data_IF_294556596003
#
_entry.id   IF_294556596003
#
_cell.length_a   1.000
_cell.length_b   1.000
_cell.length_c   1.000
_cell.angle_alpha   90.00
_cell.angle_beta   90.00
_cell.angle_gamma   90.00
#
_symmetry.space_group_name_H-M   'P 1'
#
loop_
_entity.id
_entity.type
_entity.pdbx_description
1 polymer ?
#
# COMPACT_ATOMS: atom_id res chain seq x y z
N UNK A 1 -12.50 11.25 -86.29
CA UNK A 1 -11.90 9.75 -86.41
C UNK A 1 -10.82 9.78 -85.48
N UNK A 2 -11.91 8.29 -84.42
CA UNK A 2 -11.49 7.80 -83.28
C UNK A 2 -10.72 8.31 -82.09
N UNK A 3 -10.87 7.92 -81.01
CA UNK A 3 -11.66 6.94 -80.45
C UNK A 3 -11.21 6.73 -79.09
N UNK A 4 -11.44 6.46 -77.65
CA UNK A 4 -11.49 6.04 -76.17
C UNK A 4 -9.86 6.44 -75.29
N UNK A 5 -10.00 6.91 -74.29
CA UNK A 5 -10.61 5.88 -72.40
C UNK A 5 -11.02 6.59 -71.98
N UNK A 6 -11.70 6.58 -70.85
CA UNK A 6 -11.48 6.76 -69.34
C UNK A 6 -11.33 5.64 -68.71
N UNK A 7 -10.30 6.03 -67.38
CA UNK A 7 -10.51 5.19 -66.17
C UNK A 7 -10.08 5.69 -65.27
N UNK A 8 -10.27 6.74 -64.15
CA UNK A 8 -9.40 6.88 -62.56
C UNK A 8 -9.18 5.41 -62.01
N UNK A 9 -8.40 5.75 -61.44
CA UNK A 9 -7.68 4.63 -60.26
C UNK A 9 -7.76 5.60 -58.97
N UNK A 10 -9.13 5.22 -58.03
CA UNK A 10 -9.49 4.12 -57.46
C UNK A 10 -8.28 4.14 -55.92
N UNK A 11 -9.09 4.54 -55.41
CA UNK A 11 -8.34 4.80 -53.82
C UNK A 11 -8.11 3.66 -53.32
N UNK A 12 -6.71 3.24 -52.58
CA UNK A 12 -6.45 2.22 -51.29
C UNK A 12 -7.17 2.30 -50.46
N UNK A 13 -8.18 1.96 -50.17
CA UNK A 13 -8.97 1.56 -49.14
C UNK A 13 -7.90 0.36 -48.38
N UNK A 14 -7.45 0.85 -47.57
CA UNK A 14 -6.94 -0.01 -46.21
C UNK A 14 -7.94 -0.46 -45.46
N UNK A 15 -8.06 -1.76 -46.04
CA UNK A 15 -8.92 -2.52 -45.23
C UNK A 15 -8.36 -2.48 -44.06
N UNK A 16 -9.00 -1.97 -42.85
CA UNK A 16 -8.80 -2.16 -41.38
C UNK A 16 -9.01 -3.10 -41.07
N UNK A 17 -8.42 -4.48 -41.02
CA UNK A 17 -8.69 -5.95 -40.62
C UNK A 17 -9.26 -5.67 -39.47
N UNK A 18 -10.86 -5.75 -39.32
CA UNK A 18 -11.82 -5.63 -37.86
C UNK A 18 -10.86 -7.21 -36.76
N UNK A 19 -10.02 -6.79 -36.21
CA UNK A 19 -9.54 -7.89 -35.61
C UNK A 19 -10.48 -8.72 -34.31
N UNK A 20 -10.50 -9.64 -33.80
CA UNK A 20 -11.30 -10.28 -33.09
C UNK A 20 -10.98 -10.18 -31.34
N UNK A 21 -10.33 -10.60 -31.12
CA UNK A 21 -9.27 -10.03 -29.78
C UNK A 21 -8.16 -9.66 -30.47
N UNK A 22 -8.10 -8.60 -29.63
CA UNK A 22 -6.35 -7.96 -29.57
C UNK A 22 -5.41 -8.00 -28.56
N UNK A 23 -4.39 -7.87 -28.26
CA UNK A 23 -3.29 -7.01 -26.91
C UNK A 23 -3.58 -5.88 -26.96
N UNK A 24 -4.04 -4.97 -26.10
CA UNK A 24 -4.49 -3.51 -26.00
C UNK A 24 -3.39 -3.32 -24.84
N UNK A 25 -3.19 -3.97 -23.70
CA UNK A 25 -2.53 -3.98 -22.39
C UNK A 25 -1.59 -5.10 -22.17
N UNK A 26 -0.01 -4.89 -22.94
CA UNK A 26 0.52 -6.17 -22.96
C UNK A 26 1.31 -6.46 -20.75
N UNK A 27 1.30 -5.02 -20.80
CA UNK A 27 1.97 -5.09 -19.77
C UNK A 27 1.04 -4.05 -18.38
N UNK A 28 -0.40 -4.35 -17.84
CA UNK A 28 -0.91 -3.62 -17.17
C UNK A 28 -0.49 -4.08 -15.75
N UNK A 29 -0.79 -2.42 -14.77
CA UNK A 29 -0.11 -2.72 -13.70
C UNK A 29 -1.53 -2.47 -12.54
N UNK A 30 -1.34 -3.16 -11.38
CA UNK A 30 -1.81 -3.11 -10.09
C UNK A 30 -1.26 -2.57 -9.57
N UNK A 31 -1.65 -0.84 -8.59
CA UNK A 31 -1.08 -0.61 -8.00
C UNK A 31 -1.80 -0.38 -6.44
N UNK A 32 -1.89 -0.92 -5.21
CA UNK A 32 -2.40 -0.45 -4.29
C UNK A 32 -1.76 0.58 -3.32
N UNK A 33 -0.77 1.16 -4.05
CA UNK A 33 -0.43 2.41 -3.56
C UNK A 33 0.48 2.65 -2.38
N UNK A 34 0.37 3.53 -1.45
CA UNK A 34 1.54 3.86 -0.18
C UNK A 34 0.33 3.78 1.11
N UNK A 35 0.72 2.32 1.99
CA UNK A 35 -0.07 2.33 2.95
C UNK A 35 1.16 1.76 3.91
N UNK A 36 0.60 1.88 5.31
CA UNK A 36 1.54 1.22 6.40
C UNK A 36 1.61 0.35 6.80
N UNK A 37 2.42 0.02 7.73
CA UNK A 37 2.60 -1.39 7.78
C UNK A 37 1.67 -2.21 8.81
N UNK A 38 1.18 -1.32 9.60
CA UNK A 38 0.14 -1.71 10.46
C UNK A 38 -1.80 -1.43 9.72
N UNK A 39 -1.43 -0.56 8.88
CA UNK A 39 -2.74 -0.57 8.11
C UNK A 39 -2.80 -1.65 7.20
N UNK A 40 -1.96 -1.82 6.47
CA UNK A 40 -1.68 -2.91 5.63
C UNK A 40 -2.07 -4.73 6.29
N UNK A 41 -1.47 -4.44 7.75
CA UNK A 41 -1.55 -5.55 8.43
C UNK A 41 -2.97 -6.03 9.18
N UNK A 42 -3.99 -4.56 9.20
CA UNK A 42 -5.13 -4.41 10.05
C UNK A 42 -5.99 -4.13 9.04
N UNK A 43 -6.12 -3.60 7.77
CA UNK A 43 -7.07 -3.81 6.76
C UNK A 43 -6.73 -4.56 5.64
N UNK A 44 -7.67 -4.91 4.84
CA UNK A 44 -7.51 -5.12 3.30
C UNK A 44 -7.62 -3.93 2.37
N UNK A 45 -6.29 -3.95 1.35
CA UNK A 45 -6.19 -2.90 0.53
C UNK A 45 -6.69 -3.63 -1.47
N UNK A 46 -7.25 -2.76 -1.81
CA UNK A 46 -7.91 -3.16 -3.19
C UNK A 46 -7.77 -2.15 -4.66
N UNK A 47 -7.61 -3.00 -4.85
CA UNK A 47 -6.88 -2.12 -6.54
C UNK A 47 -7.47 -2.80 -7.64
N UNK A 48 -7.23 -2.31 -8.96
CA UNK A 48 -7.69 -3.30 -10.16
C UNK A 48 -6.77 -2.97 -11.26
N UNK A 49 -6.57 -3.77 -12.03
CA UNK A 49 -5.40 -3.47 -13.25
C UNK A 49 -5.92 -2.21 -14.43
N UNK A 50 -4.89 -1.50 -14.43
CA UNK A 50 -5.40 -0.27 -15.21
C UNK A 50 -4.53 -0.72 -16.30
N UNK A 51 -4.27 -0.66 -17.65
CA UNK A 51 -6.37 0.02 -18.12
C UNK A 51 -7.36 -1.24 -17.77
N UNK A 52 -7.08 -2.32 -17.88
CA UNK A 52 -7.69 -3.78 -17.85
C UNK A 52 -6.63 -5.15 -17.91
N UNK A 53 -7.19 -6.23 -18.19
CA UNK A 53 -6.59 -7.94 -17.84
C UNK A 53 -5.33 -8.11 -19.23
N UNK A 54 -5.68 -7.70 -19.87
CA UNK A 54 -4.50 -7.38 -21.47
C UNK A 54 -5.25 -7.24 -22.80
N UNK A 55 -6.43 -7.78 -22.86
CA UNK A 55 -7.28 -7.93 -24.24
C UNK A 55 -8.11 -7.15 -24.36
N UNK A 56 -9.00 -6.64 -25.44
CA UNK A 56 -9.96 -5.96 -25.80
C UNK A 56 -10.68 -7.35 -27.08
N UNK A 57 -11.97 -7.31 -27.18
CA UNK A 57 -12.55 -8.02 -28.20
C UNK A 57 -13.83 -8.11 -28.39
N UNK A 58 -13.58 -7.68 -30.00
CA UNK A 58 -14.75 -7.24 -30.52
C UNK A 58 -15.89 -7.76 -31.14
N UNK A 59 -16.88 -8.08 -30.90
CA UNK A 59 -18.48 -8.61 -30.64
C UNK A 59 -19.35 -8.00 -31.07
N UNK A 60 -18.94 -7.34 -31.97
CA UNK A 60 -20.12 -6.34 -32.70
C UNK A 60 -20.93 -6.63 -33.78
N UNK A 61 -20.18 -8.22 -34.15
CA UNK A 61 -21.28 -8.90 -35.06
C UNK A 61 -21.37 -10.40 -34.56
N UNK A 62 -21.43 -10.47 -32.89
CA UNK A 62 -21.73 -11.68 -32.31
C UNK A 62 -23.45 -11.75 -32.59
N UNK A 63 -24.48 -12.57 -33.65
CA UNK A 63 -25.41 -12.21 -33.34
C UNK A 63 -26.21 -13.16 -32.79
N UNK A 64 -25.31 -14.63 -32.23
CA UNK A 64 -26.22 -15.72 -31.26
C UNK A 64 -24.89 -16.07 -30.99
N UNK A 65 -24.57 -16.65 -29.82
CA UNK A 65 -23.67 -17.53 -29.07
C UNK A 65 -24.24 -18.97 -29.28
N UNK A 66 -22.43 -19.78 -30.53
CA UNK A 66 -22.83 -20.76 -31.09
C UNK A 66 -22.20 -21.59 -29.80
N UNK A 67 -22.92 -22.96 -30.00
CA UNK A 67 -21.88 -24.04 -28.59
C UNK A 67 -20.53 -23.94 -29.60
N UNK A 68 -19.38 -23.87 -28.27
CA UNK A 68 -18.32 -23.89 -28.39
C UNK A 68 -17.83 -22.72 -28.51
N UNK A 69 -18.30 -21.62 -28.68
CA UNK A 69 -17.64 -20.20 -28.51
C UNK A 69 -17.01 -20.24 -27.20
N UNK A 70 -16.02 -19.85 -27.02
CA UNK A 70 -15.19 -19.25 -25.45
C UNK A 70 -14.32 -17.85 -26.03
N UNK A 71 -13.73 -17.29 -24.88
CA UNK A 71 -13.18 -16.64 -24.87
C UNK A 71 -12.70 -16.83 -23.20
N UNK A 72 -11.50 -17.24 -23.00
CA UNK A 72 -11.21 -17.94 -21.61
C UNK A 72 -9.76 -17.55 -21.27
N UNK A 73 -9.08 -17.12 -19.83
CA UNK A 73 -8.18 -16.80 -19.35
C UNK A 73 -7.72 -17.52 -18.59
N UNK A 74 -6.48 -18.00 -18.25
CA UNK A 74 -5.68 -18.79 -17.03
C UNK A 74 -4.45 -17.69 -16.34
N UNK A 75 -4.72 -17.80 -15.29
CA UNK A 75 -3.83 -16.55 -14.48
C UNK A 75 -2.88 -17.46 -13.66
N UNK A 76 -1.90 -17.16 -14.14
CA UNK A 76 -0.29 -17.53 -13.26
C UNK A 76 0.31 -16.67 -12.50
N UNK A 77 0.49 -16.67 -11.59
CA UNK A 77 1.40 -15.99 -10.09
C UNK A 77 2.97 -16.49 -10.69
N UNK A 78 3.66 -16.13 -10.29
CA UNK A 78 4.88 -16.12 -10.20
C UNK A 78 5.27 -16.95 -9.02
N UNK A 79 4.90 -15.92 -7.80
CA UNK A 79 4.85 -16.03 -6.15
C UNK A 79 3.67 -17.13 -5.67
N UNK A 80 2.72 -17.56 -6.63
CA UNK A 80 1.22 -18.18 -6.11
C UNK A 80 0.51 -17.28 -5.21
N UNK A 81 0.48 -16.03 -5.87
CA UNK A 81 -0.55 -15.07 -5.20
C UNK A 81 0.03 -14.20 -3.91
N UNK A 82 1.74 -14.18 -3.84
CA UNK A 82 2.34 -13.30 -2.58
C UNK A 82 2.83 -12.36 -3.08
N UNK A 83 2.82 -11.45 -2.77
CA UNK A 83 3.55 -10.05 -2.82
C UNK A 83 4.90 -10.34 -2.25
N UNK A 84 5.98 -10.43 -2.41
CA UNK A 84 7.44 -10.07 -1.75
C UNK A 84 8.07 -8.69 -1.29
N UNK A 85 8.48 -8.73 -0.58
CA UNK A 85 9.46 -7.79 -0.25
C UNK A 85 10.71 -7.91 -0.93
N UNK A 86 11.48 -6.70 -2.26
CA UNK A 86 12.40 -6.85 -2.75
C UNK A 86 13.38 -6.89 -1.55
N UNK A 87 13.39 -6.32 -0.91
CA UNK A 87 14.67 -6.15 0.33
C UNK A 87 14.70 -7.34 1.75
N UNK A 88 13.63 -7.87 1.89
CA UNK A 88 13.08 -8.96 2.63
C UNK A 88 11.91 -9.89 2.09
N UNK A 89 12.93 -10.69 1.54
CA UNK A 89 11.85 -11.64 1.03
C UNK A 89 10.83 -12.54 1.83
N UNK A 90 11.63 -12.87 3.48
CA UNK A 90 10.59 -13.46 4.42
C UNK A 90 9.12 -12.24 4.99
N UNK A 91 9.54 -11.25 4.29
CA UNK A 91 7.83 -10.25 4.09
C UNK A 91 7.18 -10.65 3.28
N UNK A 92 6.20 -11.43 3.63
CA UNK A 92 4.96 -11.65 2.55
C UNK A 92 3.74 -11.91 2.63
N UNK A 93 2.89 -11.05 1.60
CA UNK A 93 1.70 -10.59 1.87
C UNK A 93 1.08 -10.93 0.57
N UNK A 94 0.05 -12.30 1.62
CA UNK A 94 -1.17 -12.87 0.54
C UNK A 94 -1.74 -11.56 -0.57
N UNK A 95 -2.17 -12.07 -1.64
CA UNK A 95 -3.39 -11.05 -1.98
C UNK A 95 -4.18 -12.49 -3.04
N UNK A 96 -5.48 -12.41 -3.55
CA UNK A 96 -6.36 -12.77 -4.27
C UNK A 96 -6.77 -11.52 -5.23
N UNK A 97 -7.26 -12.25 -6.73
CA UNK A 97 -8.12 -11.48 -7.74
C UNK A 97 -9.30 -11.69 -7.90
N UNK A 98 -9.55 -11.01 -8.66
CA UNK A 98 -11.41 -11.37 -8.82
C UNK A 98 -12.02 -10.75 -9.94
N UNK A 99 -12.93 -11.20 -10.53
CA UNK A 99 -13.29 -10.79 -11.62
C UNK A 99 -14.32 -9.59 -11.92
N UNK A 100 -14.69 -9.19 -10.93
CA UNK A 100 -15.95 -8.11 -10.28
C UNK A 100 -15.47 -7.16 -9.46
N UNK A 101 -15.53 -6.16 -9.25
CA UNK A 101 -15.44 -5.36 -8.32
C UNK A 101 -16.20 -5.34 -7.17
N UNK A 102 -17.22 -6.00 -7.00
CA UNK A 102 -17.41 -6.56 -5.46
C UNK A 102 -16.70 -7.62 -4.80
N UNK A 103 -15.68 -8.11 -5.94
CA UNK A 103 -14.64 -9.34 -4.94
C UNK A 103 -15.58 -10.57 -4.17
N UNK A 104 -16.77 -10.56 -5.68
CA UNK A 104 -17.35 -12.04 -5.62
C UNK A 104 -17.00 -13.11 -6.39
N UNK A 105 -16.61 -13.25 -6.96
CA UNK A 105 -15.96 -13.83 -8.30
C UNK A 105 -14.36 -14.13 -8.11
N UNK A 106 -14.34 -14.43 -7.19
CA UNK A 106 -12.10 -15.16 -7.25
C UNK A 106 -11.76 -15.72 -8.15
N UNK A 107 -10.45 -15.52 -8.75
CA UNK A 107 -9.90 -16.05 -9.32
C UNK A 107 -9.00 -16.50 -8.79
N UNK A 108 -8.84 -18.35 -9.07
CA UNK A 108 -7.94 -18.97 -8.63
C UNK A 108 -6.24 -18.80 -9.51
N UNK A 109 -5.13 -18.81 -8.97
CA UNK A 109 -4.10 -19.04 -9.60
C UNK A 109 -3.98 -20.69 -10.58
N UNK A 110 -3.39 -20.81 -11.37
CA UNK A 110 -3.78 -22.08 -12.39
C UNK A 110 -4.85 -22.27 -12.69
N UNK A 111 -5.84 -21.96 -12.30
CA UNK A 111 -7.39 -22.22 -13.15
C UNK A 111 -7.81 -21.51 -14.62
N UNK A 112 -8.49 -21.68 -15.45
CA UNK A 112 -8.92 -21.61 -16.72
C UNK A 112 -11.04 -20.87 -16.30
N UNK A 113 -10.58 -19.63 -16.77
CA UNK A 113 -11.76 -19.23 -17.22
C UNK A 113 -12.64 -18.88 -18.21
N UNK A 114 -13.67 -19.25 -18.10
CA UNK A 114 -14.17 -19.23 -19.66
C UNK A 114 -15.49 -18.45 -19.26
N UNK A 115 -15.17 -16.71 -19.90
CA UNK A 115 -15.94 -15.49 -19.91
C UNK A 115 -17.22 -15.97 -20.58
N UNK A 116 -17.51 -16.78 -21.32
CA UNK A 116 -18.93 -17.18 -21.92
C UNK A 116 -19.89 -17.54 -20.63
N UNK A 117 -19.16 -18.58 -19.74
CA UNK A 117 -20.09 -19.49 -19.20
C UNK A 117 -19.94 -18.55 -17.87
N UNK A 118 -19.24 -17.58 -16.77
CA UNK A 118 -19.54 -16.69 -16.10
C UNK A 118 -20.34 -16.23 -16.32
N UNK A 119 -21.58 -15.63 -17.55
CA UNK A 119 -22.18 -14.69 -17.86
C UNK A 119 -21.36 -13.24 -18.67
N UNK A 120 -20.93 -13.56 -19.62
CA UNK A 120 -20.17 -12.72 -20.96
C UNK A 120 -21.29 -11.60 -20.98
N UNK A 121 -23.24 -12.18 -21.35
CA UNK A 121 -23.93 -11.34 -21.60
C UNK A 121 -23.66 -10.26 -20.75
N UNK A 122 -23.64 -10.06 -19.37
CA UNK A 122 -23.65 -8.79 -18.49
C UNK A 122 -22.55 -7.81 -18.65
N UNK A 123 -21.14 -8.68 -18.85
CA UNK A 123 -20.13 -7.64 -19.92
C UNK A 123 -20.44 -7.12 -20.98
N UNK A 124 -21.09 -7.73 -21.70
CA UNK A 124 -21.58 -7.43 -23.12
C UNK A 124 -22.72 -6.45 -23.23
N UNK A 125 -23.77 -6.51 -22.12
CA UNK A 125 -24.90 -5.36 -21.57
C UNK A 125 -24.01 -4.38 -21.33
N UNK A 126 -22.74 -3.99 -20.28
CA UNK A 126 -22.18 -3.50 -19.32
C UNK A 126 -21.41 -2.54 -20.42
N UNK A 127 -20.58 -3.09 -21.42
CA UNK A 127 -19.41 -2.56 -21.99
C UNK A 127 -19.90 -2.41 -23.79
N UNK A 128 -20.92 -2.78 -23.85
CA UNK A 128 -21.14 -2.78 -25.51
C UNK A 128 -20.74 -4.04 -26.48
N UNK A 129 -20.07 -3.32 -27.78
CA UNK A 129 -19.77 -4.56 -28.76
C UNK A 129 -18.41 -4.68 -28.65
N UNK A 130 -17.63 -3.96 -27.54
CA UNK A 130 -16.19 -4.25 -27.34
C UNK A 130 -16.18 -4.36 -25.91
N UNK A 131 -15.55 -5.70 -25.29
CA UNK A 131 -15.16 -6.33 -24.04
C UNK A 131 -13.98 -5.93 -23.71
N UNK A 132 -13.66 -5.16 -22.08
CA UNK A 132 -12.75 -5.24 -21.76
C UNK A 132 -12.88 -6.32 -20.71
N UNK A 133 -11.78 -6.96 -19.98
CA UNK A 133 -11.66 -7.97 -19.02
C UNK A 133 -11.20 -7.14 -17.76
N UNK A 134 -12.33 -7.00 -16.94
CA UNK A 134 -11.12 -6.21 -15.63
C UNK A 134 -10.61 -7.27 -14.79
N UNK A 135 -10.06 -7.11 -13.96
CA UNK A 135 -9.41 -7.86 -13.24
C UNK A 135 -9.00 -7.02 -11.85
N UNK A 136 -9.26 -7.47 -10.68
CA UNK A 136 -9.21 -6.77 -9.35
C UNK A 136 -8.66 -7.79 -8.76
N UNK A 137 -7.60 -6.85 -7.49
CA UNK A 137 -7.08 -7.78 -6.83
C UNK A 137 -7.47 -7.12 -4.89
N UNK A 138 -7.63 -7.83 -4.35
CA UNK A 138 -7.19 -7.21 -2.68
C UNK A 138 -6.11 -8.10 -1.77
N UNK A 139 -5.55 -7.32 -0.95
CA UNK A 139 -4.60 -8.20 0.05
C UNK A 139 -5.14 -9.10 1.09
N UNK A 140 -4.63 -9.58 1.19
CA UNK A 140 -4.60 -10.44 2.82
C UNK A 140 -4.47 -9.08 3.75
N UNK A 141 -4.88 -9.66 5.22
CA UNK A 141 -4.43 -9.10 6.44
C UNK A 141 -3.77 -9.98 7.25
N UNK A 142 -3.14 -9.70 8.33
CA UNK A 142 -2.18 -10.10 9.78
C UNK A 142 -1.41 -10.80 9.50
N UNK A 143 -0.52 -9.72 8.24
CA UNK A 143 1.05 -10.13 8.13
C UNK A 143 1.85 -9.42 9.07
N UNK A 144 2.78 -9.56 9.67
CA UNK A 144 3.76 -8.81 10.32
C UNK A 144 5.03 -8.56 9.52
N UNK A 145 4.58 -7.09 8.27
CA UNK A 145 5.75 -6.99 7.25
C UNK A 145 6.85 -5.75 7.67
N UNK A 146 7.87 -5.50 6.92
CA UNK A 146 8.55 -4.65 6.97
C UNK A 146 8.46 -4.02 6.11
N UNK A 147 8.98 -2.69 6.27
CA UNK A 147 8.89 -1.36 4.98
C UNK A 147 9.43 -1.73 3.48
N UNK A 148 9.01 -1.60 2.99
CA UNK A 148 9.69 -1.84 1.57
C UNK A 148 8.70 -1.86 0.32
N UNK A 149 9.15 -2.31 -1.16
CA UNK A 149 8.16 -2.59 -2.59
C UNK A 149 8.29 -4.19 -2.23
N UNK A 150 6.86 -4.22 -2.30
CA UNK A 150 6.11 -5.54 -2.46
C UNK A 150 5.63 -5.67 -4.02
N UNK A 151 5.79 -6.85 -4.28
CA UNK A 151 5.94 -7.51 -5.93
C UNK A 151 5.57 -8.79 -5.94
N UNK A 152 4.65 -8.67 -7.22
CA UNK A 152 4.18 -10.13 -7.67
C UNK A 152 3.89 -10.17 -9.18
N UNK A 153 4.07 -11.37 -10.06
CA UNK A 153 3.74 -10.92 -11.62
C UNK A 153 2.67 -12.11 -11.78
N UNK A 154 1.92 -11.87 -12.69
CA UNK A 154 0.76 -12.39 -13.17
C UNK A 154 0.25 -12.31 -14.45
N UNK A 155 0.83 -13.38 -15.19
CA UNK A 155 0.67 -14.21 -16.41
C UNK A 155 -0.25 -13.98 -16.85
N UNK A 156 -0.66 -13.74 -17.52
CA UNK A 156 -2.56 -13.88 -17.71
C UNK A 156 -2.41 -14.80 -19.73
N UNK A 157 -2.43 -15.87 -19.64
CA UNK A 157 -2.91 -16.66 -20.67
C UNK A 157 -4.24 -16.39 -21.73
N UNK A 158 -4.14 -16.07 -22.30
CA UNK A 158 -5.70 -16.08 -23.26
C UNK A 158 -5.65 -16.55 -24.43
N UNK A 159 -7.36 -17.21 -24.27
CA UNK A 159 -7.18 -18.00 -25.57
C UNK A 159 -9.05 -17.76 -26.12
N UNK A 160 -8.73 -17.77 -27.31
CA UNK A 160 -10.17 -17.33 -28.01
C UNK A 160 -10.35 -17.94 -29.03
N UNK A 161 -12.08 -18.34 -29.52
CA UNK A 161 -12.09 -19.45 -30.57
C UNK A 161 -14.21 -19.11 -30.22
N UNK A 162 -14.30 -17.68 -31.31
CA UNK A 162 -15.72 -17.75 -30.89
C UNK A 162 -16.07 -17.40 -32.58
N UNK A 163 -17.05 -16.72 -32.91
CA UNK A 163 -18.06 -16.96 -34.49
C UNK A 163 -18.38 -15.21 -34.46
N UNK A 164 -17.16 -14.42 -34.96
CA UNK A 164 -17.07 -13.33 -35.33
C UNK A 164 -18.15 -12.92 -36.62
N UNK A 165 -18.28 -13.79 -37.75
CA UNK A 165 -19.08 -13.64 -38.55
C UNK A 165 -20.42 -14.15 -38.77
N UNK A 166 -20.54 -15.03 -40.05
CA UNK A 166 -22.69 -15.12 -39.61
C UNK A 166 -22.62 -16.91 -39.56
N UNK A 167 -23.83 -16.55 -38.22
CA UNK A 167 -24.21 -18.55 -37.91
C UNK A 167 -24.88 -18.75 -38.76
N UNK A 168 -24.89 -20.13 -39.62
CA UNK A 168 -25.82 -20.40 -40.68
C UNK A 168 -25.76 -21.58 -39.64
N UNK A 169 -27.34 -22.02 -39.63
CA UNK A 169 -27.60 -23.95 -39.13
C UNK A 169 -26.53 -24.12 -38.38
N UNK A 170 -26.12 -23.13 -37.51
CA UNK A 170 -25.17 -23.75 -36.27
C UNK A 170 -23.72 -23.85 -36.71
N UNK A 171 -23.67 -23.77 -38.15
CA UNK A 171 -21.81 -23.08 -38.73
C UNK A 171 -21.97 -22.15 -38.52
N UNK A 172 -20.38 -21.44 -38.22
CA UNK A 172 -19.77 -20.09 -37.75
C UNK A 172 -19.11 -19.89 -39.20
N UNK A 173 -19.56 -19.11 -40.27
CA UNK A 173 -18.76 -18.20 -41.56
C UNK A 173 -17.92 -16.99 -40.94
N UNK A 174 -16.95 -17.15 -40.76
CA UNK A 174 -15.94 -16.10 -39.94
C UNK A 174 -15.62 -16.22 -38.99
N UNK A 175 -15.09 -17.47 -38.27
CA UNK A 175 -15.08 -18.15 -37.02
C UNK A 175 -13.29 -17.18 -36.76
N UNK A 176 -13.23 -16.28 -35.52
CA UNK A 176 -11.72 -15.69 -35.03
C UNK A 176 -11.33 -16.70 -33.81
N UNK A 177 -10.28 -16.94 -34.20
CA UNK A 177 -9.38 -18.13 -33.34
C UNK A 177 -8.24 -17.48 -32.75
N UNK A 178 -7.39 -17.44 -32.00
CA UNK A 178 -6.23 -17.05 -31.57
C UNK A 178 -6.05 -16.78 -30.03
N UNK A 179 -4.27 -16.56 -29.84
CA UNK A 179 -4.50 -16.46 -28.43
C UNK A 179 -2.88 -15.13 -28.07
N UNK A 180 -2.89 -14.85 -27.24
CA UNK A 180 -2.37 -13.68 -26.74
C UNK A 180 -1.74 -13.92 -25.28
N UNK A 181 -0.79 -13.39 -24.57
CA UNK A 181 -0.53 -13.18 -23.37
C UNK A 181 -0.04 -11.60 -22.58
N UNK A 182 -0.76 -11.40 -21.25
CA UNK A 182 -0.13 -10.44 -20.90
C UNK A 182 0.49 -10.45 -19.87
N UNK A 183 1.43 -9.69 -19.23
CA UNK A 183 2.02 -10.09 -17.87
C UNK A 183 1.70 -8.40 -16.93
N UNK A 184 1.00 -8.27 -15.77
CA UNK A 184 0.45 -7.76 -14.70
C UNK A 184 1.43 -7.93 -13.88
N UNK A 185 1.98 -6.97 -13.72
CA UNK A 185 2.66 -6.39 -12.28
C UNK A 185 1.90 -5.57 -11.32
N UNK A 186 2.04 -6.63 -10.24
CA UNK A 186 0.94 -6.21 -9.05
C UNK A 186 2.01 -5.70 -8.32
N UNK A 187 1.61 -4.22 -7.36
CA UNK A 187 2.93 -3.74 -6.66
C UNK A 187 2.04 -3.28 -5.67
N UNK A 188 2.47 -2.58 -4.20
CA UNK A 188 2.67 -2.31 -3.13
C UNK A 188 3.53 -1.92 -2.49
N UNK A 189 3.71 -0.36 -2.26
CA UNK A 189 4.33 0.22 -1.18
C UNK A 189 4.00 0.37 0.55
N UNK A 190 4.99 -0.73 1.14
CA UNK A 190 4.63 -0.78 2.50
C UNK A 190 5.47 0.42 2.85
N UNK A 191 5.13 1.48 3.61
CA UNK A 191 5.52 2.73 4.37
C UNK A 191 5.83 1.75 6.03
N UNK A 192 7.01 2.62 6.43
CA UNK A 192 7.65 2.63 8.22
C UNK A 192 6.52 3.42 8.83
N UNK A 193 6.17 2.85 10.01
CA UNK A 193 5.26 3.44 10.74
C UNK A 193 5.46 2.97 12.09
N UNK A 194 4.90 3.64 13.13
CA UNK A 194 5.36 3.32 14.73
C UNK A 194 4.07 3.80 15.82
N UNK A 195 3.62 3.13 16.41
CA UNK A 195 2.69 2.88 17.93
C UNK A 195 3.50 3.32 18.95
N UNK A 196 3.27 4.41 19.60
CA UNK A 196 3.65 4.99 20.56
C UNK A 196 3.25 5.32 21.61
N UNK A 197 3.59 5.23 23.01
CA UNK A 197 3.40 4.75 24.33
C UNK A 197 3.85 5.90 25.07
N UNK A 198 3.84 7.08 25.65
CA UNK A 198 4.25 8.03 26.40
C UNK A 198 3.12 8.87 27.44
N UNK A 199 3.59 8.47 28.69
CA UNK A 199 2.57 8.80 29.66
C UNK A 199 3.03 10.07 29.94
N UNK A 200 2.15 10.86 31.12
CA UNK A 200 1.95 12.09 31.68
C UNK A 200 3.25 12.13 32.55
N UNK A 201 3.84 13.29 32.65
CA UNK A 201 5.13 13.29 33.67
C UNK A 201 4.40 14.33 34.85
N UNK A 202 4.26 14.07 35.94
CA UNK A 202 3.93 14.61 36.89
C UNK A 202 4.98 14.94 38.15
N UNK A 203 5.48 16.04 38.67
CA UNK A 203 6.54 16.09 39.35
C UNK A 203 5.95 16.21 40.62
N UNK A 204 4.75 16.08 41.01
CA UNK A 204 4.11 16.62 42.30
C UNK A 204 3.69 17.82 42.76
N UNK A 205 4.02 18.17 43.82
CA UNK A 205 3.99 19.54 44.52
C UNK A 205 5.34 19.58 46.01
N UNK A 206 5.87 20.92 45.54
CA UNK A 206 7.43 20.88 46.28
C UNK A 206 6.93 22.62 46.84
N UNK A 207 7.10 23.14 48.16
CA UNK A 207 7.33 24.76 48.30
C UNK A 207 8.82 25.35 47.71
N UNK A 208 9.16 24.26 47.39
CA UNK A 208 10.97 24.91 46.87
C UNK A 208 11.06 23.68 45.92
N UNK A 209 11.98 24.58 44.51
CA UNK A 209 12.52 24.00 43.81
C UNK A 209 13.54 23.01 43.54
N UNK A 210 14.25 22.97 45.00
CA UNK A 210 14.82 21.81 45.18
C UNK A 210 14.56 20.81 45.87
N UNK A 211 13.37 20.59 46.53
CA UNK A 211 12.25 19.79 47.37
C UNK A 211 11.30 18.78 46.40
N UNK A 212 11.65 19.10 44.90
CA UNK A 212 11.04 17.99 44.10
C UNK A 212 11.80 17.28 43.31
N UNK A 213 11.37 16.01 43.86
CA UNK A 213 12.08 14.47 43.57
C UNK A 213 12.07 14.43 41.87
N UNK A 214 13.02 13.93 41.27
CA UNK A 214 12.81 13.23 39.62
C UNK A 214 11.92 12.10 39.20
N UNK A 215 11.21 12.39 38.42
CA UNK A 215 10.48 11.05 38.21
C UNK A 215 10.98 10.10 37.01
N UNK A 216 11.27 8.68 37.39
CA UNK A 216 11.63 8.20 35.93
C UNK A 216 10.27 7.58 35.62
N UNK A 217 10.26 7.62 34.44
CA UNK A 217 9.16 6.88 33.43
C UNK A 217 9.82 5.97 31.97
N UNK A 218 9.16 5.52 31.07
CA UNK A 218 9.17 5.07 29.93
C UNK A 218 8.24 5.50 28.64
N UNK A 219 8.89 5.62 27.58
CA UNK A 219 7.90 5.89 26.14
C UNK A 219 8.53 4.50 25.44
N UNK A 220 7.13 3.80 25.25
CA UNK A 220 7.29 2.66 24.66
C UNK A 220 6.67 2.60 23.14
N UNK A 221 7.16 1.98 22.27
CA UNK A 221 7.03 1.92 20.81
C UNK A 221 7.10 0.66 20.25
N UNK A 222 6.23 0.09 20.05
CA UNK A 222 6.07 -1.08 18.93
C UNK A 222 6.25 -0.65 17.30
N UNK A 223 7.08 -1.46 16.49
CA UNK A 223 7.54 0.15 15.09
C UNK A 223 7.73 -1.44 14.46
N UNK A 224 7.68 -1.16 12.89
CA UNK A 224 7.85 -1.70 11.79
C UNK A 224 8.68 -2.60 11.61
N UNK A 225 8.42 -3.90 11.11
CA UNK A 225 10.00 -4.89 11.45
C UNK A 225 11.02 -4.45 10.43
N UNK A 226 12.21 -4.77 11.36
CA UNK A 226 13.04 -4.48 10.72
C UNK A 226 13.28 -2.75 10.46
N UNK A 227 12.61 -1.73 10.66
CA UNK A 227 12.89 -0.67 10.69
C UNK A 227 13.96 0.36 10.96
N UNK A 228 14.60 0.80 10.87
CA UNK A 228 15.19 1.66 11.30
C UNK A 228 15.20 3.11 12.03
N UNK A 229 14.98 3.79 13.09
CA UNK A 229 14.76 4.96 13.23
C UNK A 229 15.23 5.84 14.49
N UNK A 230 15.13 6.76 14.35
CA UNK A 230 15.07 6.99 15.53
C UNK A 230 14.21 8.73 16.77
N UNK A 231 13.99 8.15 17.80
CA UNK A 231 12.69 9.33 18.84
C UNK A 231 13.66 10.10 19.45
N UNK A 232 12.89 11.45 19.17
CA UNK A 232 13.24 12.68 19.46
C UNK A 232 12.32 13.15 20.31
N UNK A 233 12.50 14.56 21.53
CA UNK A 233 11.58 15.09 22.51
C UNK A 233 12.19 16.73 21.87
N UNK A 234 10.60 16.81 21.13
CA UNK A 234 11.39 19.24 21.24
C UNK A 234 11.07 19.51 22.60
N UNK A 235 11.47 20.70 22.27
CA UNK A 235 11.83 21.20 23.73
C UNK A 235 10.25 21.99 24.49
N UNK A 236 9.52 21.38 23.83
CA UNK A 236 8.35 21.68 24.91
C UNK A 236 7.52 23.33 24.03
N UNK A 237 6.26 23.48 24.62
CA UNK A 237 5.48 24.49 23.75
C UNK A 237 6.02 25.82 24.53
N UNK A 238 7.07 26.02 25.60
CA UNK A 238 7.10 27.43 26.50
C UNK A 238 8.79 27.54 26.59
N UNK A 239 9.79 26.66 25.65
CA UNK A 239 10.82 26.57 25.70
C UNK A 239 11.59 27.63 25.52
N UNK A 240 12.53 28.30 26.24
CA UNK A 240 13.73 29.67 26.20
C UNK A 240 14.95 29.07 25.49
N UNK A 241 15.69 29.73 24.34
CA UNK A 241 16.44 28.96 24.15
C UNK A 241 16.95 27.28 24.33
N UNK A 242 16.53 26.75 24.12
CA UNK A 242 16.37 25.05 24.32
C UNK A 242 16.07 24.66 25.49
N UNK A 243 15.58 25.00 26.25
CA UNK A 243 15.53 24.62 28.31
C UNK A 243 14.05 24.86 27.92
N UNK A 244 13.77 23.56 28.06
CA UNK A 244 11.78 23.27 28.53
C UNK A 244 11.66 24.13 29.61
N UNK A 245 10.59 23.99 30.30
CA UNK A 245 9.54 25.10 31.06
C UNK A 245 8.25 24.92 31.16
N UNK A 246 7.85 24.88 32.07
CA UNK A 246 6.57 24.62 32.32
C UNK A 246 6.00 26.59 32.36
N UNK A 247 4.94 26.94 32.35
CA UNK A 247 4.14 27.97 32.75
C UNK A 247 2.88 27.89 33.76
N UNK A 248 2.82 28.81 34.32
CA UNK A 248 1.78 29.18 35.19
C UNK A 248 1.34 30.87 35.30
N UNK A 249 0.78 31.22 34.66
CA UNK A 249 0.01 32.80 35.07
C UNK A 249 1.30 33.38 34.68
N UNK A 250 2.03 33.37 33.56
CA UNK A 250 3.27 34.37 32.89
C UNK A 250 4.59 33.87 33.69
N UNK A 251 4.67 32.73 34.77
CA UNK A 251 5.56 31.97 35.53
C UNK A 251 6.03 31.25 34.50
N UNK A 252 7.37 31.17 34.81
CA UNK A 252 8.20 29.41 34.23
C UNK A 252 8.51 28.95 35.10
N UNK A 253 8.61 27.41 35.56
CA UNK A 253 9.74 26.58 36.02
C UNK A 253 10.01 25.58 35.06
N UNK A 254 11.41 25.71 34.79
CA UNK A 254 12.44 25.26 34.21
C UNK A 254 12.35 23.63 34.96
N UNK A 255 12.37 22.11 33.68
CA UNK A 255 12.29 21.44 33.92
C UNK A 255 13.73 20.18 32.56
N UNK A 256 13.90 19.21 32.93
CA UNK A 256 14.66 18.74 31.99
C UNK A 256 14.37 16.96 31.73
N UNK A 257 14.44 16.51 30.78
CA UNK A 257 14.13 15.26 30.18
C UNK A 257 15.15 14.29 29.89
N UNK A 258 16.20 13.87 30.55
CA UNK A 258 17.70 12.64 30.48
C UNK A 258 17.41 11.13 30.23
N UNK A 259 18.49 10.75 28.96
CA UNK A 259 18.40 9.26 28.25
C UNK A 259 18.62 8.58 29.77
N UNK A 260 17.19 7.77 30.00
CA UNK A 260 17.45 6.03 31.01
C UNK A 260 18.07 7.07 32.49
N UNK A 261 18.54 6.67 33.32
CA UNK A 261 19.24 7.30 34.52
C UNK A 261 20.42 8.36 34.53
N UNK A 262 20.59 8.75 33.16
CA UNK A 262 21.82 9.20 33.10
C UNK A 262 21.72 11.02 33.26
N UNK A 263 22.95 12.09 32.78
CA UNK A 263 22.10 13.10 32.88
C UNK A 263 22.90 13.68 31.40
N UNK A 264 22.59 13.11 30.34
CA UNK A 264 22.20 13.06 28.78
C UNK A 264 21.06 13.57 28.38
N UNK A 265 20.78 14.58 28.20
CA UNK A 265 19.55 15.28 27.57
C UNK A 265 18.88 14.80 26.66
N UNK A 266 17.55 14.37 26.57
CA UNK A 266 16.57 13.50 25.71
C UNK A 266 16.42 14.64 24.92
N UNK A 267 16.65 15.05 23.86
CA UNK A 267 16.13 16.16 23.05
C UNK A 267 15.60 15.73 21.63
N UNK A 268 15.74 16.67 20.56
CA UNK A 268 14.74 16.52 19.10
C UNK A 268 15.87 16.48 17.99
N UNK A 269 17.47 16.84 18.44
CA UNK A 269 18.34 16.86 17.75
C UNK A 269 19.26 16.50 18.01
N UNK A 270 20.24 15.75 16.77
CA UNK A 270 21.13 15.32 16.56
C UNK A 270 21.22 14.39 17.54
N UNK A 271 22.32 14.14 18.41
CA UNK A 271 23.13 13.14 19.21
C UNK A 271 22.25 13.31 20.98
N UNK A 272 21.12 14.34 20.63
CA UNK A 272 20.19 13.80 21.79
C UNK A 272 19.08 13.15 21.14
N UNK A 273 18.70 12.58 20.13
CA UNK A 273 17.81 12.04 19.85
C UNK A 273 18.18 10.66 20.18
N UNK A 274 17.38 9.44 20.59
CA UNK A 274 17.74 8.25 21.02
C UNK A 274 17.45 7.30 19.09
N UNK A 275 18.44 6.99 18.83
CA UNK A 275 18.53 5.47 18.28
C UNK A 275 17.68 3.92 18.19
N UNK A 276 16.99 3.92 16.89
CA UNK A 276 16.30 2.20 17.89
C UNK A 276 17.59 1.70 18.50
N UNK A 277 18.52 1.31 18.32
CA UNK A 277 19.03 0.32 19.17
C UNK A 277 20.01 1.08 20.21
N UNK A 278 19.45 2.35 20.79
CA UNK A 278 19.69 2.43 22.40
C UNK A 278 18.59 2.04 23.26
N UNK A 279 17.93 1.05 23.08
CA UNK A 279 16.46 0.68 23.62
C UNK A 279 17.03 0.43 25.30
N UNK A 280 16.66 0.76 26.13
CA UNK A 280 16.29 -0.02 27.46
C UNK A 280 15.94 -1.46 28.02
N UNK A 281 14.95 -1.81 27.65
CA UNK A 281 14.53 -3.28 27.35
C UNK A 281 13.45 -3.47 26.29
N UNK A 282 14.04 -4.86 25.85
CA UNK A 282 12.78 -5.00 24.74
C UNK A 282 14.40 -5.84 23.45
N UNK A 283 14.07 -5.75 22.23
CA UNK A 283 14.89 -6.28 21.02
C UNK A 283 15.90 -4.80 20.82
N UNK A 284 16.78 -4.98 20.21
CA UNK A 284 17.34 -4.01 19.55
C UNK A 284 16.61 -3.41 18.08
N UNK A 285 16.54 -4.81 17.33
CA UNK A 285 15.96 -4.23 16.48
C UNK A 285 14.18 -4.63 16.29
N UNK A 286 13.24 -4.15 15.93
CA UNK A 286 11.97 -3.85 15.87
C UNK A 286 11.43 -4.98 15.05
N UNK A 287 10.61 -5.83 16.14
CA UNK A 287 9.86 -6.97 15.45
C UNK A 287 8.61 -6.49 14.61
N UNK A 288 8.11 -5.36 14.75
CA UNK A 288 6.93 -5.05 14.71
C UNK A 288 6.00 -5.75 15.34
N UNK A 289 5.70 -5.79 16.56
CA UNK A 289 4.97 -6.59 17.62
C UNK A 289 5.38 -6.54 18.80
N UNK A 290 6.54 -6.66 19.65
CA UNK A 290 7.13 -6.80 20.70
C UNK A 290 7.64 -5.34 21.09
N UNK A 291 7.00 -4.61 21.97
CA UNK A 291 7.43 -2.92 22.10
C UNK A 291 8.90 -2.70 22.78
N UNK A 292 9.47 -1.65 22.10
CA UNK A 292 11.03 -1.44 22.93
C UNK A 292 10.57 -0.10 23.79
N UNK A 293 11.28 -0.51 24.88
CA UNK A 293 11.38 0.20 26.00
C UNK A 293 11.98 1.67 25.77
N UNK A 294 12.30 2.55 26.16
CA UNK A 294 13.46 3.87 26.49
C UNK A 294 12.50 4.30 27.53
N UNK A 295 13.53 4.30 28.81
CA UNK A 295 13.41 4.70 30.14
C UNK A 295 14.06 6.34 30.00
N UNK A 296 13.30 7.41 31.06
CA UNK A 296 13.93 8.76 30.85
C UNK A 296 13.71 9.19 32.67
N UNK A 297 14.73 9.69 32.95
CA UNK A 297 14.39 10.61 34.06
C UNK A 297 13.98 12.11 33.97
N UNK A 298 12.91 12.62 34.22
CA UNK A 298 12.32 14.06 34.33
C UNK A 298 12.90 14.53 35.34
N UNK A 299 13.46 15.66 35.69
CA UNK A 299 13.60 16.57 36.69
C UNK A 299 13.45 17.82 36.60
N UNK A 300 13.13 18.69 37.73
CA UNK A 300 12.84 20.50 37.76
C UNK A 300 14.49 20.50 37.98
N UNK A 301 14.80 21.64 37.58
CA UNK A 301 15.95 22.19 37.41
C UNK A 301 16.27 22.66 38.58
N UNK A 302 17.42 22.75 39.76
CA UNK A 302 17.69 23.22 40.87
C UNK A 302 18.09 24.68 40.89
N UNK A 303 18.91 24.76 39.96
CA UNK A 303 19.60 26.07 39.17
C UNK A 303 19.03 27.59 39.85
N UNK A 304 17.43 27.49 39.37
CA UNK A 304 16.57 28.86 39.12
C UNK A 304 15.77 29.28 40.42
N UNK A 305 15.61 30.34 40.27
CA UNK A 305 14.80 30.77 41.49
C UNK A 305 13.64 29.74 41.52
N UNK A 306 12.93 29.65 43.15
CA UNK A 306 11.77 29.76 43.43
C UNK A 306 10.72 30.22 42.36
N UNK A 307 9.79 29.50 41.79
CA UNK A 307 8.67 30.83 40.65
C UNK A 307 7.44 31.07 41.88
N UNK A 308 6.57 31.74 41.97
CA UNK A 308 5.34 31.55 42.62
C UNK A 308 4.93 30.66 43.23
N UNK A 309 3.68 30.50 43.81
CA UNK A 309 3.10 28.42 43.72
C UNK A 309 1.83 28.90 43.13
N UNK A 310 1.89 27.76 42.12
CA UNK A 310 0.70 26.96 40.84
C UNK A 310 1.00 26.21 40.70
N UNK A 311 0.31 25.83 39.40
CA UNK A 311 0.15 24.27 39.02
C UNK A 311 1.31 25.14 37.53
N UNK A 312 1.99 24.46 37.37
CA UNK A 312 2.96 24.58 35.99
C UNK A 312 2.77 23.45 35.02
N UNK A 313 2.40 23.89 33.70
CA UNK A 313 2.31 22.79 32.63
C UNK A 313 3.05 23.48 31.06
N UNK A 314 3.49 22.05 30.60
CA UNK A 314 4.02 22.31 29.56
C UNK A 314 3.77 21.17 28.84
N UNK A 315 3.38 20.99 27.15
CA UNK A 315 3.28 20.34 26.47
C UNK A 315 4.40 19.58 25.50
N UNK A 316 4.73 18.35 25.33
CA UNK A 316 5.99 18.11 24.34
C UNK A 316 5.45 17.30 23.48
N UNK A 317 6.08 17.15 22.12
CA UNK A 317 5.75 16.59 20.73
C UNK A 317 7.24 15.19 20.68
N UNK A 318 6.85 13.67 21.18
CA UNK A 318 7.40 12.80 21.18
C UNK A 318 7.27 12.33 19.16
N UNK A 319 8.76 12.45 18.85
CA UNK A 319 8.73 12.53 17.29
C UNK A 319 9.25 11.02 17.11
N UNK A 320 9.04 10.19 15.74
CA UNK A 320 9.95 9.31 15.52
C UNK A 320 10.33 9.86 14.00
N UNK A 321 11.81 9.55 13.47
CA UNK A 321 11.97 9.37 12.10
C UNK A 321 12.87 7.93 11.74
N UNK A 322 12.80 7.77 10.06
CA UNK A 322 13.01 6.74 9.91
C UNK A 322 14.31 6.71 8.83
#
# INVERSE_FOLDING_TARGET
MILRSWFASLLLFFSCSTMACQLTAAAPLILFGNVSSFTVSSSQQQSSAQPHAGITCDFSTLVSLLSGDYVSATFNSINNGLLLNEDDPSSELSYQIFGDPGLSQEYVFGQTYNFFEIGLLDLLGLFGTQAEFPLYARTGVGSNLSAGTYKDQITVSWIWDYCKGIGVLGVCIGRANGSAQSVITVELQVTPDCMITAPDIDFGSSPLVAGFEPVSQVISLTCTKNSSFSIGLNDGLNASGGQRRMISSGHYLEYEIYKSSTMERWGGTSSERREHGDVDTGGSIPDGITPQNYNYRAQILTSQTTPPAGTYTDSIIVDVQF
#
